data_IF_391367558515
#
_entry.id   IF_391367558515
#
_cell.length_a   1.000
_cell.length_b   1.000
_cell.length_c   1.000
_cell.angle_alpha   90.00
_cell.angle_beta   90.00
_cell.angle_gamma   90.00
#
_symmetry.space_group_name_H-M   'P 1'
#
loop_
_entity.id
_entity.type
_entity.pdbx_description
1 polymer ?
#
# COMPACT_ATOMS: atom_id res chain seq x y z
N UNK A 1 18.28 23.32 -19.53
CA UNK A 1 19.33 23.34 -18.84
C UNK A 1 18.52 23.90 -17.00
N UNK A 2 17.73 25.41 -17.32
CA UNK A 2 17.84 25.34 -15.82
C UNK A 2 17.09 24.49 -14.80
N UNK A 3 15.72 24.16 -15.50
CA UNK A 3 15.04 22.73 -14.46
C UNK A 3 15.95 21.88 -14.01
N UNK A 4 16.59 21.25 -14.86
CA UNK A 4 17.22 20.09 -14.37
C UNK A 4 18.29 19.99 -13.08
N UNK A 5 18.53 21.61 -12.95
CA UNK A 5 19.75 21.83 -11.76
C UNK A 5 18.94 22.04 -10.61
N UNK A 6 17.79 22.83 -11.08
CA UNK A 6 16.79 23.34 -9.84
C UNK A 6 16.14 21.63 -9.39
N UNK A 7 16.22 20.80 -10.11
CA UNK A 7 15.72 19.63 -9.47
C UNK A 7 16.35 19.03 -8.74
N UNK A 8 17.81 18.77 -9.42
CA UNK A 8 18.81 18.29 -8.25
C UNK A 8 18.91 18.79 -7.07
N UNK A 9 19.02 20.56 -7.04
CA UNK A 9 18.62 21.17 -5.62
C UNK A 9 17.54 20.70 -4.54
N UNK A 10 16.44 20.49 -5.16
CA UNK A 10 15.29 20.28 -4.38
C UNK A 10 15.53 18.74 -3.87
N UNK A 11 15.95 17.71 -4.55
CA UNK A 11 16.34 16.68 -4.36
C UNK A 11 17.35 16.75 -3.01
N UNK A 12 18.20 17.19 -3.43
CA UNK A 12 19.34 17.11 -2.23
C UNK A 12 18.73 17.64 -0.98
N UNK A 13 17.76 18.56 -1.03
CA UNK A 13 17.20 19.14 0.17
C UNK A 13 16.35 18.13 0.93
N UNK A 14 15.25 17.15 -0.04
CA UNK A 14 14.89 16.48 0.21
C UNK A 14 15.36 15.02 1.12
N UNK A 15 16.53 15.00 0.81
CA UNK A 15 17.56 13.91 0.94
C UNK A 15 17.71 14.30 2.07
N UNK A 16 17.87 15.36 2.36
CA UNK A 16 18.97 15.82 3.27
C UNK A 16 18.10 15.82 4.90
N UNK A 17 16.72 16.48 4.65
CA UNK A 17 16.08 16.53 5.60
C UNK A 17 15.62 15.37 5.35
N UNK A 18 15.31 13.98 4.60
CA UNK A 18 15.42 12.75 5.03
C UNK A 18 16.42 12.32 6.01
N UNK A 19 17.02 12.44 5.44
CA UNK A 19 18.47 12.09 6.75
C UNK A 19 18.39 12.68 7.90
N UNK A 20 18.34 13.70 8.26
CA UNK A 20 18.01 14.25 9.80
C UNK A 20 17.04 13.93 10.16
N UNK A 21 16.34 13.80 9.75
CA UNK A 21 14.49 13.00 10.61
C UNK A 21 15.29 11.53 10.53
N UNK A 22 16.23 11.08 10.10
CA UNK A 22 16.70 9.67 10.24
C UNK A 22 15.85 7.96 9.71
N UNK A 23 15.39 9.14 9.00
CA UNK A 23 13.81 8.11 7.63
C UNK A 23 15.10 7.13 6.90
N UNK A 24 16.41 7.85 6.22
CA UNK A 24 17.28 7.44 5.17
C UNK A 24 18.60 7.65 5.98
N UNK A 25 19.45 6.43 5.60
CA UNK A 25 20.55 6.42 6.30
C UNK A 25 22.01 7.13 5.20
N UNK A 26 21.56 6.46 3.88
CA UNK A 26 22.42 6.44 3.37
C UNK A 26 21.88 6.69 1.16
N UNK A 27 21.39 5.79 1.10
CA UNK A 27 20.66 5.47 -0.06
C UNK A 27 19.53 4.71 0.17
N UNK A 28 18.37 5.27 -0.52
CA UNK A 28 16.86 4.91 -0.25
C UNK A 28 16.03 5.89 -0.70
N UNK A 29 16.05 6.82 -1.43
CA UNK A 29 15.33 7.87 -2.05
C UNK A 29 15.20 7.33 -3.72
N UNK A 30 13.98 7.68 -4.03
CA UNK A 30 13.34 7.81 -5.55
C UNK A 30 12.37 9.22 -5.75
N UNK A 31 12.43 9.73 -6.80
CA UNK A 31 11.59 10.74 -6.94
C UNK A 31 10.76 10.44 -7.93
N UNK A 32 9.53 10.23 -8.65
CA UNK A 32 9.08 9.92 -9.76
C UNK A 32 7.97 10.95 -9.96
N UNK A 33 7.38 11.12 -11.62
CA UNK A 33 6.18 11.91 -11.24
C UNK A 33 4.85 11.40 -11.63
N UNK A 34 3.81 11.49 -11.10
CA UNK A 34 2.74 10.56 -11.56
C UNK A 34 1.83 9.78 -12.58
N UNK A 35 2.83 10.46 -13.61
CA UNK A 35 2.76 9.66 -14.52
C UNK A 35 3.89 8.14 -14.76
N UNK A 36 4.53 8.12 -13.86
CA UNK A 36 5.37 7.22 -13.84
C UNK A 36 7.03 7.44 -14.06
N UNK A 37 7.35 8.58 -14.44
CA UNK A 37 8.40 9.54 -15.51
C UNK A 37 9.83 9.32 -13.56
N UNK A 38 10.85 8.28 -14.18
CA UNK A 38 12.13 8.71 -13.09
C UNK A 38 12.43 9.99 -12.99
N UNK A 39 12.25 10.86 -11.71
CA UNK A 39 13.41 11.84 -12.00
C UNK A 39 14.43 12.03 -11.52
N UNK A 40 14.53 10.85 -10.37
CA UNK A 40 15.26 10.54 -9.45
C UNK A 40 15.60 9.62 -8.78
N UNK A 41 16.94 8.47 -8.57
CA UNK A 41 16.51 7.12 -8.17
C UNK A 41 17.74 6.80 -7.49
N UNK A 42 18.18 6.66 -5.89
CA UNK A 42 19.65 6.21 -5.51
C UNK A 42 19.02 4.67 -4.98
N UNK A 43 17.99 4.10 -4.89
CA UNK A 43 17.24 2.93 -4.62
C UNK A 43 18.34 1.61 -5.72
N UNK A 44 18.69 0.74 -4.55
CA UNK A 44 19.08 -0.66 -5.47
C UNK A 44 18.70 -0.87 -6.90
N UNK A 45 19.29 -1.36 -7.34
CA UNK A 45 18.15 -2.07 -8.56
C UNK A 45 17.09 -3.01 -8.37
N UNK A 46 17.29 -4.15 -7.78
CA UNK A 46 16.74 -5.09 -7.16
C UNK A 46 15.14 -3.99 -5.99
N UNK A 47 15.34 -3.18 -5.51
CA UNK A 47 14.11 -2.05 -5.09
C UNK A 47 13.49 -1.68 -6.26
N UNK A 48 14.02 -0.74 -7.17
CA UNK A 48 13.76 -0.03 -8.72
C UNK A 48 12.71 -0.84 -9.36
N UNK A 49 13.00 -2.34 -9.03
CA UNK A 49 12.54 -3.28 -10.05
C UNK A 49 11.10 -3.49 -9.41
N UNK A 50 10.74 -3.62 -8.11
CA UNK A 50 9.59 -3.94 -7.29
C UNK A 50 9.02 -2.52 -7.60
N UNK A 51 9.77 -1.18 -7.29
CA UNK A 51 9.06 -0.06 -7.55
C UNK A 51 8.62 0.05 -8.67
N UNK A 52 8.58 -0.51 -10.22
CA UNK A 52 8.24 -0.23 -11.60
C UNK A 52 6.77 -1.28 -11.38
N UNK A 53 6.75 -1.94 -10.35
CA UNK A 53 5.24 -2.40 -10.17
C UNK A 53 3.92 -1.56 -10.08
N UNK A 54 4.91 -0.51 -9.31
CA UNK A 54 3.77 0.20 -8.58
C UNK A 54 3.65 1.26 -9.32
N UNK A 55 4.06 1.71 -10.58
CA UNK A 55 3.98 2.77 -11.55
C UNK A 55 2.82 3.25 -11.34
N UNK A 56 2.17 2.05 -12.51
CA UNK A 56 0.59 2.30 -12.88
C UNK A 56 -0.27 2.45 -11.78
N UNK A 57 -0.24 2.44 -10.81
CA UNK A 57 -1.14 2.94 -9.40
C UNK A 57 -0.30 4.06 -8.98
N UNK A 58 0.41 4.93 -9.23
CA UNK A 58 1.08 6.09 -8.79
C UNK A 58 -0.56 7.37 -9.02
N UNK A 59 -1.35 7.37 -10.43
CA UNK A 59 -2.32 8.19 -10.62
C UNK A 59 -3.25 8.04 -9.51
N UNK A 60 -3.57 6.55 -9.07
CA UNK A 60 -4.79 6.30 -8.22
C UNK A 60 -4.42 7.32 -6.81
N UNK A 61 -3.07 7.34 -6.59
CA UNK A 61 -2.97 7.41 -5.12
C UNK A 61 -3.34 9.00 -4.90
N UNK A 62 -4.42 9.51 -3.93
CA UNK A 62 -4.33 10.71 -3.36
C UNK A 62 -3.05 11.06 -2.56
N UNK A 63 -2.61 12.76 -2.57
CA UNK A 63 -1.53 13.45 -1.94
C UNK A 63 -2.17 12.72 -0.35
N UNK A 64 -0.76 12.44 0.21
CA UNK A 64 -0.16 11.82 1.76
C UNK A 64 -1.06 10.03 1.33
N UNK A 65 -1.07 9.85 0.51
CA UNK A 65 -1.66 8.23 0.56
C UNK A 65 -0.55 7.65 -0.05
N UNK A 66 -0.51 6.53 0.50
CA UNK A 66 0.65 5.55 0.42
C UNK A 66 1.11 4.27 0.47
N UNK A 67 1.60 3.43 -0.86
CA UNK A 67 1.87 2.14 -0.31
C UNK A 67 3.26 1.75 0.18
N UNK A 68 2.93 0.71 1.49
CA UNK A 68 4.13 0.22 1.87
C UNK A 68 4.39 -0.88 1.47
N UNK A 69 5.76 -1.49 1.04
CA UNK A 69 5.93 -2.74 0.97
C UNK A 69 7.42 -3.45 1.45
N UNK A 70 7.16 -4.31 2.03
CA UNK A 70 8.11 -4.82 3.22
C UNK A 70 9.23 -5.85 2.28
N UNK A 71 10.08 -5.41 2.03
CA UNK A 71 10.96 -6.27 1.31
C UNK A 71 12.62 -6.76 2.58
N UNK A 72 12.52 -7.60 2.96
CA UNK A 72 13.38 -8.72 3.81
C UNK A 72 12.91 -7.93 5.08
N UNK A 73 14.20 -7.48 5.68
CA UNK A 73 14.19 -6.38 7.40
C UNK A 73 13.99 -4.85 7.29
N UNK A 74 13.63 -4.54 5.79
CA UNK A 74 13.21 -3.07 5.21
C UNK A 74 11.74 -3.27 4.65
N UNK A 75 11.62 -1.81 4.53
CA UNK A 75 10.35 -1.09 4.07
C UNK A 75 10.74 -0.16 3.05
N UNK A 76 9.85 -0.57 1.85
CA UNK A 76 9.62 0.59 0.36
C UNK A 76 8.28 1.31 0.96
N UNK A 77 8.32 2.74 1.07
CA UNK A 77 7.09 3.55 1.13
C UNK A 77 7.02 4.46 -0.26
N UNK A 78 6.08 4.24 -0.83
CA UNK A 78 5.88 5.02 -1.71
C UNK A 78 4.61 5.91 -1.36
N UNK A 79 4.68 7.79 -1.35
CA UNK A 79 3.64 7.79 -1.07
C UNK A 79 3.30 9.18 -1.89
N UNK A 80 2.35 9.99 -2.14
CA UNK A 80 2.20 11.04 -3.27
C UNK A 80 2.74 12.27 -2.53
N UNK A 81 3.70 13.25 -2.83
CA UNK A 81 3.44 14.10 -2.37
C UNK A 81 2.77 15.25 -2.63
N UNK A 82 2.99 15.44 -3.99
CA UNK A 82 1.85 16.91 -4.52
C UNK A 82 1.19 16.26 -5.80
N UNK A 83 0.31 17.03 -6.45
CA UNK A 83 -0.40 16.95 -7.70
C UNK A 83 0.59 16.26 -8.85
N UNK A 84 2.03 16.54 -8.54
CA UNK A 84 2.40 15.87 -10.19
C UNK A 84 3.85 14.93 -9.87
N UNK A 85 4.05 14.68 -8.03
CA UNK A 85 5.50 14.22 -7.62
C UNK A 85 4.48 13.08 -6.59
N UNK A 86 5.38 11.42 -6.73
CA UNK A 86 5.58 10.83 -6.08
C UNK A 86 6.96 10.26 -5.37
N UNK A 87 7.10 10.43 -4.23
CA UNK A 87 8.21 10.02 -3.23
C UNK A 87 8.12 8.64 -2.90
N UNK A 88 9.31 7.91 -3.04
CA UNK A 88 9.48 6.43 -2.69
C UNK A 88 10.74 7.08 -2.19
N UNK A 89 10.56 6.46 -0.60
CA UNK A 89 11.32 5.88 0.22
C UNK A 89 11.85 4.34 1.21
N UNK A 90 12.81 3.95 0.59
CA UNK A 90 13.46 2.64 1.38
C UNK A 90 14.02 2.64 2.58
N UNK A 91 13.41 2.34 4.11
CA UNK A 91 14.20 2.31 4.85
C UNK A 91 13.78 1.10 6.27
N UNK A 92 14.81 1.60 7.14
CA UNK A 92 14.67 0.47 7.99
C UNK A 92 13.65 1.06 9.22
N UNK A 93 13.46 2.08 9.22
CA UNK A 93 13.12 2.51 9.87
C UNK A 93 11.41 2.82 10.60
N UNK A 94 11.05 2.36 11.62
CA UNK A 94 9.38 2.06 11.49
C UNK A 94 8.49 2.85 10.45
N UNK A 95 7.63 2.45 9.75
CA UNK A 95 6.88 3.25 8.85
C UNK A 95 6.08 4.30 9.29
N UNK A 96 5.46 4.04 10.43
CA UNK A 96 4.93 5.05 11.10
C UNK A 96 5.41 6.62 11.39
N UNK A 97 6.55 6.29 11.72
CA UNK A 97 7.23 7.59 11.77
C UNK A 97 7.70 7.75 10.87
N UNK A 98 8.43 7.43 9.90
CA UNK A 98 8.78 7.71 8.02
C UNK A 98 7.54 8.42 7.85
N UNK A 99 6.10 7.92 7.84
CA UNK A 99 5.31 8.35 7.24
C UNK A 99 4.75 10.14 7.79
N UNK A 100 5.04 9.95 9.21
CA UNK A 100 4.78 11.42 9.50
C UNK A 100 5.38 12.61 9.29
N UNK A 101 7.08 11.99 8.88
CA UNK A 101 8.15 13.20 8.40
C UNK A 101 7.69 13.24 6.70
N UNK A 102 7.25 12.57 6.22
CA UNK A 102 6.91 12.73 4.76
C UNK A 102 5.94 13.04 4.48
N UNK A 103 4.73 13.00 5.79
CA UNK A 103 3.76 13.73 5.62
C UNK A 103 3.96 15.32 5.58
N UNK A 104 4.75 15.69 6.61
CA UNK A 104 5.87 17.30 6.90
C UNK A 104 6.23 17.63 5.66
N UNK A 105 6.80 16.69 4.72
CA UNK A 105 7.18 17.22 3.46
C UNK A 105 6.27 17.62 2.31
N UNK A 106 5.28 17.26 2.56
CA UNK A 106 4.31 17.38 1.30
C UNK A 106 4.03 19.05 1.65
N UNK A 107 4.04 19.34 3.27
CA UNK A 107 3.56 20.87 3.20
C UNK A 107 4.40 21.83 3.03
N UNK A 108 5.60 21.23 3.07
CA UNK A 108 7.85 21.34 2.90
C UNK A 108 7.84 22.19 1.32
N UNK A 109 7.04 20.82 0.62
CA UNK A 109 7.88 21.22 -0.41
C UNK A 109 6.66 20.82 -1.94
N UNK A 110 5.45 20.19 -1.39
CA UNK A 110 4.38 19.89 -2.21
C UNK A 110 4.24 21.67 -3.73
N UNK A 111 4.31 22.54 -3.58
CA UNK A 111 3.97 23.78 -4.39
C UNK A 111 5.11 24.08 -4.83
N UNK A 112 6.56 23.15 -3.99
CA UNK A 112 7.48 23.70 -4.98
C UNK A 112 7.62 22.91 -6.00
N UNK A 113 7.72 21.62 -5.53
CA UNK A 113 7.52 20.36 -6.60
C UNK A 113 6.41 20.54 -7.53
N UNK A 114 5.46 21.02 -7.61
CA UNK A 114 4.52 21.26 -8.49
C UNK A 114 4.72 21.89 -9.48
N UNK A 115 5.49 23.39 -9.13
CA UNK A 115 5.73 24.25 -9.67
C UNK A 115 7.81 23.80 -10.27
N UNK A 116 8.06 23.39 -10.10
CA UNK A 116 9.66 22.61 -10.93
C UNK A 116 8.73 21.50 -12.09
N UNK A 117 7.77 20.35 -11.49
CA UNK A 117 7.23 19.71 -12.75
C UNK A 117 6.35 20.28 -13.71
N UNK A 118 6.07 21.60 -13.18
CA UNK A 118 4.85 22.44 -14.46
C UNK A 118 5.57 22.04 -15.33
N UNK A 119 5.66 21.68 -16.48
CA UNK A 119 5.95 21.54 -18.16
C UNK A 119 6.89 20.14 -18.50
N UNK A 120 6.69 19.45 -17.14
CA UNK A 120 7.02 17.53 -17.40
C UNK A 120 6.37 17.39 -18.16
N UNK A 121 6.48 16.99 -19.41
CA UNK A 121 5.49 15.67 -20.39
C UNK A 121 5.38 14.88 -19.89
N UNK A 122 4.03 14.40 -19.89
CA UNK A 122 4.07 13.02 -19.22
C UNK A 122 3.73 11.97 -20.29
N UNK A 123 4.96 11.83 -21.07
CA UNK A 123 5.37 10.51 -22.15
C UNK A 123 4.26 9.54 -21.77
N UNK A 124 2.92 9.35 -22.31
CA UNK A 124 1.98 8.26 -21.80
C UNK A 124 2.68 6.95 -21.77
N UNK A 125 2.61 6.34 -21.01
CA UNK A 125 2.90 4.84 -20.73
C UNK A 125 2.36 3.99 -21.47
N UNK A 126 2.74 3.32 -22.76
CA UNK A 126 1.82 2.46 -23.73
C UNK A 126 0.90 1.54 -22.58
N UNK A 127 -0.30 1.37 -22.80
CA UNK A 127 -1.25 0.69 -22.67
C UNK A 127 -0.42 -0.57 -22.55
N UNK A 128 0.14 -1.68 -22.15
CA UNK A 128 0.35 -2.65 -22.50
C UNK A 128 -0.87 -3.66 -22.34
N UNK A 129 -1.21 -4.09 -23.89
CA UNK A 129 -2.12 -4.94 -24.34
C UNK A 129 -1.81 -6.18 -23.88
N UNK A 130 -2.24 -6.89 -22.81
CA UNK A 130 -1.74 -8.33 -22.36
C UNK A 130 -2.03 -9.04 -23.97
N UNK A 131 -1.48 -9.86 -24.11
CA UNK A 131 -1.08 -10.86 -24.80
C UNK A 131 -2.82 -11.87 -24.40
N UNK A 132 -3.45 -12.28 -25.54
CA UNK A 132 -4.67 -13.59 -25.04
C UNK A 132 -3.72 -14.71 -24.40
N UNK A 133 -3.81 -15.31 -23.14
CA UNK A 133 -3.56 -16.31 -22.85
C UNK A 133 -4.21 -17.75 -23.38
N UNK A 134 -3.79 -18.17 -24.86
CA UNK A 134 -4.06 -19.18 -24.94
C UNK A 134 -4.32 -20.93 -24.13
N UNK A 135 -5.17 -21.11 -23.66
CA UNK A 135 -4.99 -22.31 -22.75
C UNK A 135 -4.15 -23.24 -23.17
N UNK A 136 -3.17 -23.82 -22.68
CA UNK A 136 -2.29 -25.34 -22.56
C UNK A 136 -2.54 -25.87 -21.43
N UNK A 137 -3.80 -26.82 -21.64
CA UNK A 137 -3.79 -28.76 -20.48
C UNK A 137 -2.32 -28.48 -20.41
N UNK A 138 -2.02 -29.06 -18.89
CA UNK A 138 -1.30 -30.17 -18.86
C UNK A 138 -1.93 -30.76 -17.21
N UNK A 139 -1.98 -32.26 -17.63
CA UNK A 139 -2.24 -33.29 -16.60
C UNK A 139 -1.82 -33.45 -15.53
N UNK A 140 -2.55 -33.69 -14.33
CA UNK A 140 -2.52 -34.06 -13.08
C UNK A 140 -2.02 -35.65 -13.29
N UNK A 141 -1.32 -35.96 -12.71
CA UNK A 141 -0.31 -37.33 -11.81
C UNK A 141 -0.40 -37.24 -10.46
N UNK A 142 -0.60 -38.21 -9.10
CA UNK A 142 -0.36 -38.34 -8.21
C UNK A 142 0.46 -38.24 -7.34
N UNK A 143 1.23 -38.42 -5.72
CA UNK A 143 1.68 -38.80 -5.39
C UNK A 143 0.56 -39.02 -3.81
N UNK A 144 0.10 -40.42 -3.58
CA UNK A 144 -0.08 -40.68 -2.58
C UNK A 144 0.42 -41.65 -2.06
N UNK A 145 0.81 -41.34 -0.26
CA UNK A 145 1.39 -42.61 0.34
C UNK A 145 1.39 -41.79 2.38
N UNK A 146 0.63 -42.33 2.87
CA UNK A 146 0.35 -41.80 4.40
C UNK A 146 2.11 -42.63 5.33
N UNK A 147 1.96 -42.97 6.42
CA UNK A 147 1.73 -42.51 7.76
C UNK A 147 3.13 -42.58 8.38
N UNK A 148 3.47 -41.63 9.65
CA UNK A 148 3.69 -42.27 11.22
C UNK A 148 3.61 -41.23 12.27
N UNK A 149 2.43 -42.61 12.87
CA UNK A 149 1.74 -43.00 14.18
C UNK A 149 3.14 -42.87 15.08
N UNK A 150 3.11 -42.96 16.01
CA UNK A 150 2.77 -42.80 17.27
C UNK A 150 3.99 -43.11 18.67
N UNK A 151 4.24 -42.17 19.09
CA UNK A 151 4.29 -42.74 20.85
C UNK A 151 3.87 -41.66 21.44
N UNK A 152 2.18 -42.04 22.67
CA UNK A 152 2.04 -41.59 23.13
C UNK A 152 2.44 -41.00 24.71
N UNK A 153 1.18 -40.15 25.47
CA UNK A 153 1.88 -39.58 26.06
C UNK A 153 1.44 -40.18 27.47
N UNK A 154 1.17 -40.13 28.84
CA UNK A 154 -0.03 -39.64 29.65
C UNK A 154 0.11 -38.61 30.66
N UNK A 155 -0.93 -37.45 30.95
CA UNK A 155 -1.61 -36.97 31.68
C UNK A 155 -1.07 -36.36 32.98
N UNK A 156 -1.64 -35.57 33.78
CA UNK A 156 -3.11 -34.98 34.64
C UNK A 156 -2.40 -33.83 34.83
N UNK A 157 -3.44 -32.33 34.19
CA UNK A 157 -4.04 -32.27 35.06
C UNK A 157 -4.81 -31.18 35.92
N UNK A 158 -5.52 -30.03 36.21
CA UNK A 158 -5.98 -29.45 36.96
C UNK A 158 -5.11 -27.86 37.35
N UNK A 159 -5.82 -26.42 36.66
CA UNK A 159 -7.04 -26.13 36.93
C UNK A 159 -6.24 -25.23 38.34
N UNK A 160 -6.93 -24.29 38.63
CA UNK A 160 -7.05 -23.38 39.37
C UNK A 160 -5.99 -22.85 40.51
N UNK A 161 -5.30 -21.98 40.47
CA UNK A 161 -5.30 -20.97 41.87
C UNK A 161 -5.02 -19.46 41.02
N UNK A 162 -6.18 -19.38 40.43
CA UNK A 162 -6.61 -17.32 40.20
C UNK A 162 -6.82 -17.26 41.84
N UNK A 163 -6.35 -15.28 42.05
CA UNK A 163 -6.17 -14.41 42.90
C UNK A 163 -4.83 -14.69 43.71
N UNK A 164 -4.12 -13.41 42.89
CA UNK A 164 -3.32 -12.78 44.28
C UNK A 164 -2.00 -11.87 42.92
N UNK A 165 -2.93 -11.26 41.91
CA UNK A 165 -2.23 -9.91 41.12
C UNK A 165 -3.25 -9.02 40.60
N UNK A 166 -4.10 -8.83 41.26
CA UNK A 166 -5.20 -8.15 40.42
C UNK A 166 -5.04 -6.78 41.53
N UNK A 167 -4.03 -5.83 41.11
CA UNK A 167 -4.45 -4.56 41.09
C UNK A 167 -2.83 -4.30 41.27
N UNK A 168 -3.29 -2.87 40.28
CA UNK A 168 -1.96 -1.86 40.04
C UNK A 168 -1.28 -2.26 38.39
N UNK A 169 -2.12 -2.97 37.65
CA UNK A 169 -1.28 -2.19 36.41
C UNK A 169 -2.89 -2.14 35.31
N UNK A 170 -4.10 -1.35 35.54
CA UNK A 170 -4.66 -0.48 34.28
C UNK A 170 -4.13 0.47 33.19
N UNK A 171 -3.20 -0.01 32.37
CA UNK A 171 -2.58 -0.17 31.31
C UNK A 171 -3.43 0.51 30.16
N UNK A 172 -4.08 1.35 30.22
CA UNK A 172 -4.65 2.72 29.37
C UNK A 172 -4.74 1.81 27.99
N UNK A 173 -6.09 1.35 27.49
CA UNK A 173 -6.13 0.72 26.05
C UNK A 173 -5.95 1.68 25.48
N UNK A 174 -5.03 2.01 24.80
CA UNK A 174 -5.15 3.59 23.78
C UNK A 174 -5.76 3.47 22.29
N UNK A 175 -6.77 4.04 22.87
CA UNK A 175 -7.94 4.24 21.29
C UNK A 175 -6.91 5.29 20.28
N UNK A 176 -6.73 4.40 18.99
CA UNK A 176 -5.76 5.41 18.30
C UNK A 176 -7.60 5.07 17.13
N UNK A 177 -7.17 6.64 16.58
CA UNK A 177 -7.63 6.94 15.40
C UNK A 177 -7.01 6.87 14.13
N UNK A 178 -7.48 5.78 13.13
CA UNK A 178 -6.62 5.23 11.76
C UNK A 178 -8.08 5.45 10.81
N UNK A 179 -7.20 6.34 10.06
CA UNK A 179 -7.86 6.58 8.49
C UNK A 179 -8.14 5.39 7.89
N UNK A 180 -9.15 4.34 7.30
CA UNK A 180 -9.15 3.67 6.34
C UNK A 180 -9.60 4.07 5.21
N UNK A 181 -9.55 3.35 4.47
CA UNK A 181 -9.88 3.86 2.68
C UNK A 181 -11.94 2.68 2.72
N UNK A 182 -12.40 3.31 2.64
CA UNK A 182 -14.19 2.30 2.41
C UNK A 182 -14.30 2.34 0.63
N UNK A 183 -14.82 1.71 -0.16
CA UNK A 183 -15.25 1.59 -0.98
C UNK A 183 -16.66 1.57 -0.97
N UNK A 184 -17.70 2.73 -1.86
CA UNK A 184 -19.19 2.46 -2.07
C UNK A 184 -18.89 3.02 -3.22
N UNK A 185 -20.05 2.06 -3.64
CA UNK A 185 -20.84 1.66 -4.66
C UNK A 185 -21.74 3.35 -5.19
N UNK A 186 -21.52 4.14 -6.34
CA UNK A 186 -22.01 4.95 -6.84
C UNK A 186 -23.29 4.73 -7.75
N UNK A 187 -23.14 3.61 -8.40
CA UNK A 187 -24.11 3.15 -9.91
C UNK A 187 -24.24 1.67 -9.77
N UNK A 188 -25.20 1.16 -9.08
CA UNK A 188 -26.02 0.31 -9.01
C UNK A 188 -25.71 -1.18 -10.05
N UNK A 189 -25.72 -0.37 -11.39
CA UNK A 189 -25.51 -1.03 -12.44
C UNK A 189 -24.93 -2.17 -12.73
N UNK A 190 -23.48 -1.71 -12.10
CA UNK A 190 -22.47 -2.96 -12.10
C UNK A 190 -22.79 -4.21 -12.08
N UNK A 191 -23.90 -4.29 -10.90
CA UNK A 191 -23.84 -5.71 -9.83
C UNK A 191 -24.64 -6.75 -11.42
N UNK A 192 -25.32 -5.79 -12.26
CA UNK A 192 -25.83 -7.05 -13.35
C UNK A 192 -24.92 -7.16 -14.38
N UNK A 193 -23.65 -6.57 -15.07
CA UNK A 193 -23.13 -6.94 -15.54
C UNK A 193 -21.52 -7.31 -15.02
N UNK A 194 -21.20 -8.07 -13.93
CA UNK A 194 -20.32 -8.45 -13.46
C UNK A 194 -20.11 -10.51 -13.19
N UNK A 195 -18.98 -10.68 -12.83
CA UNK A 195 -18.46 -12.22 -12.89
C UNK A 195 -19.46 -12.27 -11.14
N UNK A 196 -19.48 -13.39 -10.66
CA UNK A 196 -19.93 -13.87 -9.75
C UNK A 196 -19.01 -13.49 -8.46
N UNK A 197 -18.08 -13.96 -9.09
CA UNK A 197 -16.76 -13.22 -7.81
C UNK A 197 -16.57 -11.85 -7.39
N UNK A 198 -16.56 -11.17 -8.57
CA UNK A 198 -16.54 -9.17 -8.49
C UNK A 198 -17.78 -8.70 -7.51
N UNK A 199 -19.27 -9.68 -8.23
CA UNK A 199 -20.27 -9.58 -7.51
C UNK A 199 -20.39 -9.34 -6.12
N UNK A 200 -19.74 -10.43 -5.51
CA UNK A 200 -19.72 -10.88 -3.99
C UNK A 200 -18.51 -9.88 -3.33
N UNK A 201 -17.63 -9.54 -3.60
CA UNK A 201 -16.93 -8.00 -3.17
C UNK A 201 -17.98 -6.32 -3.23
N UNK A 202 -18.23 -6.47 -4.75
CA UNK A 202 -19.14 -5.23 -5.00
C UNK A 202 -19.83 -5.06 -4.08
N UNK A 203 -20.65 -6.07 -3.83
CA UNK A 203 -22.08 -5.88 -2.92
C UNK A 203 -21.70 -5.63 -0.91
N UNK A 204 -20.58 -5.24 -0.81
CA UNK A 204 -19.66 -5.37 0.32
C UNK A 204 -18.78 -3.89 0.66
N UNK A 205 -19.12 -3.45 -1.40
CA UNK A 205 -18.71 -2.08 -1.36
C UNK A 205 -19.85 -1.16 -0.79
N UNK A 206 -20.23 -0.79 0.83
CA UNK A 206 -21.43 -0.50 0.93
C UNK A 206 -21.17 1.24 1.65
N UNK A 207 -19.59 1.55 2.04
CA UNK A 207 -19.18 2.44 2.69
C UNK A 207 -19.18 2.32 4.06
N UNK A 208 -19.33 1.24 4.72
CA UNK A 208 -18.73 0.66 5.39
C UNK A 208 -17.66 -0.04 6.07
N UNK A 209 -17.16 -1.30 5.27
CA UNK A 209 -16.37 -2.11 5.50
C UNK A 209 -15.26 -1.65 4.59
N UNK A 210 -13.85 -1.58 4.98
CA UNK A 210 -12.63 -1.06 4.40
C UNK A 210 -12.32 -2.64 3.58
N UNK A 211 -11.43 -2.15 2.93
CA UNK A 211 -10.88 -3.53 1.63
C UNK A 211 -9.84 -4.50 2.98
N UNK A 212 -9.53 -4.14 3.69
CA UNK A 212 -9.10 -5.05 4.95
C UNK A 212 -9.76 -5.94 5.17
N UNK A 213 -11.17 -5.59 5.67
CA UNK A 213 -12.19 -6.43 6.04
C UNK A 213 -13.15 -7.27 4.87
N UNK A 214 -13.49 -6.60 3.73
CA UNK A 214 -13.85 -7.29 2.41
C UNK A 214 -12.58 -8.38 2.30
N UNK A 215 -12.03 -8.32 2.25
CA UNK A 215 -10.60 -8.97 1.98
C UNK A 215 -10.62 -10.38 3.47
N UNK A 216 -10.87 -10.01 4.47
CA UNK A 216 -11.29 -10.84 5.53
C UNK A 216 -12.15 -11.90 5.41
N UNK A 217 -13.48 -10.73 5.23
CA UNK A 217 -14.45 -11.75 4.94
C UNK A 217 -14.93 -12.98 3.73
N UNK A 218 -14.50 -11.96 2.57
CA UNK A 218 -14.55 -12.82 1.37
C UNK A 218 -13.25 -14.26 0.96
N UNK A 219 -12.11 -13.81 2.17
CA UNK A 219 -10.95 -14.84 1.60
C UNK A 219 -10.45 -14.53 0.11
N UNK A 220 -10.78 -13.58 0.15
CA UNK A 220 -10.11 -12.97 -1.58
C UNK A 220 -8.75 -11.93 -1.16
N UNK A 221 -7.85 -12.10 -1.93
CA UNK A 221 -6.49 -11.19 -1.44
C UNK A 221 -6.76 -9.86 -1.58
N UNK A 222 -6.52 -9.06 -0.74
CA UNK A 222 -6.73 -7.82 -0.14
C UNK A 222 -6.43 -6.84 -1.69
N UNK A 223 -5.46 -7.56 -2.40
CA UNK A 223 -4.79 -6.78 -3.57
C UNK A 223 -5.67 -7.02 -4.75
N UNK A 224 -6.32 -7.97 -4.75
CA UNK A 224 -7.79 -8.19 -6.26
C UNK A 224 -8.53 -7.27 -5.93
N UNK A 225 -9.09 -7.16 -4.57
CA UNK A 225 -10.24 -6.48 -4.06
C UNK A 225 -9.98 -4.83 -4.46
N UNK A 226 -8.86 -4.76 -4.05
CA UNK A 226 -7.95 -2.98 -4.26
C UNK A 226 -8.03 -2.72 -5.85
N UNK A 227 -7.71 -3.62 -6.90
CA UNK A 227 -7.22 -3.80 -8.52
C UNK A 227 -8.74 -3.85 -8.93
N UNK A 228 -9.98 -4.47 -8.40
CA UNK A 228 -11.72 -4.11 -8.97
C UNK A 228 -11.87 -2.75 -8.16
N UNK A 229 -11.64 -2.37 -7.27
CA UNK A 229 -12.19 -1.20 -6.34
C UNK A 229 -11.85 -0.03 -7.74
N UNK A 230 -10.44 -0.22 -7.38
CA UNK A 230 -9.85 1.11 -8.37
C UNK A 230 -10.15 1.07 -9.68
N UNK A 231 -10.41 -0.07 -10.49
CA UNK A 231 -10.99 -0.20 -11.79
C UNK A 231 -12.22 0.20 -12.13
N UNK A 232 -13.37 0.40 -11.09
CA UNK A 232 -14.33 0.97 -10.96
C UNK A 232 -14.63 1.72 -10.57
N UNK A 233 -13.47 2.69 -9.87
CA UNK A 233 -13.32 3.57 -9.36
C UNK A 233 -13.07 4.86 -10.42
N UNK A 234 -11.96 4.11 -11.49
CA UNK A 234 -11.85 4.87 -12.83
C UNK A 234 -12.64 5.20 -13.71
N UNK A 235 -13.63 3.83 -13.68
CA UNK A 235 -15.00 4.43 -14.45
C UNK A 235 -16.11 4.91 -14.02
N UNK A 236 -16.22 5.87 -12.40
CA UNK A 236 -16.64 6.37 -12.21
C UNK A 236 -18.01 5.96 -11.31
N UNK A 237 -17.94 4.93 -11.21
CA UNK A 237 -18.75 3.77 -10.30
C UNK A 237 -18.91 3.14 -9.28
N UNK A 238 -17.73 3.65 -8.46
CA UNK A 238 -16.98 3.42 -6.84
C UNK A 238 -16.41 4.29 -6.42
N UNK A 239 -16.81 5.25 -5.82
CA UNK A 239 -15.50 6.01 -4.79
C UNK A 239 -15.76 5.20 -3.92
N UNK A 240 -14.08 6.08 -3.69
CA UNK A 240 -13.17 4.77 -2.24
C UNK A 240 -13.19 6.44 -1.30
N UNK A 241 -13.87 6.31 -0.39
CA UNK A 241 -13.00 7.25 0.79
C UNK A 241 -12.79 6.97 2.15
N UNK A 242 -11.93 8.20 2.77
CA UNK A 242 -11.47 7.97 3.53
C UNK A 242 -12.42 8.02 5.02
N UNK A 243 -12.36 6.95 6.34
CA UNK A 243 -13.43 7.07 7.11
C UNK A 243 -12.38 6.91 8.17
N UNK A 244 -12.32 8.14 9.63
CA UNK A 244 -11.63 7.56 10.63
C UNK A 244 -12.33 6.67 11.26
N UNK A 245 -11.64 5.93 11.71
CA UNK A 245 -12.01 4.62 12.59
C UNK A 245 -11.11 4.66 13.32
N UNK A 246 -11.76 4.29 14.86
CA UNK A 246 -10.88 3.66 16.51
C UNK A 246 -11.10 2.22 16.22
N UNK A 247 -9.51 1.98 16.36
CA UNK A 247 -9.31 0.85 16.28
C UNK A 247 -8.61 0.78 18.06
N UNK A 248 -9.06 -0.25 18.85
CA UNK A 248 -9.00 -0.62 20.02
C UNK A 248 -8.50 -2.11 20.26
N UNK A 249 -7.08 -1.53 20.60
CA UNK A 249 -6.17 -2.86 21.11
C UNK A 249 -6.25 -3.77 22.02
#
# INVERSE_FOLDING_TARGET
MLAAENVSKVVSMLRDELRVLGAITARGLALYTVGGKQIYSDLDPSVEERLKVFVSSFPGLSIGSHITVTIGERTLIIMRLSERSVLAVFTHQRVGIVLVKMSALIKSYGTTLDKLLEGVEEEQVPSIQLPEVSEVKTEEVPVEEQPSELVEAPVEEKAEVEEAKAEEVEAERRTRIVTVQVPVIMDESILKKCSDRERKILEMCDGERSIDEIAKETGIPFFEILQLCTKYSAKKKIKIIDRPRIITE
#
